data_IF_630618536358
#
_entry.id   IF_630618536358
#
_cell.length_a   1.000
_cell.length_b   1.000
_cell.length_c   1.000
_cell.angle_alpha   90.00
_cell.angle_beta   90.00
_cell.angle_gamma   90.00
#
_symmetry.space_group_name_H-M   'P 1'
#
loop_
_entity.id
_entity.type
_entity.pdbx_description
1 polymer ?
#
# COMPACT_ATOMS: atom_id res chain seq x y z
N UNK A 1 -5.44 -10.78 17.14
CA UNK A 1 -4.30 -9.98 16.74
C UNK A 1 -5.52 -8.74 16.02
N UNK A 2 -4.53 -7.57 14.82
CA UNK A 2 -5.07 -6.50 14.61
C UNK A 2 -5.51 -6.32 13.33
N UNK A 3 -5.90 -5.85 12.74
CA UNK A 3 -5.99 -5.58 11.27
C UNK A 3 -5.09 -4.41 11.05
N UNK A 4 -4.48 -4.05 10.16
CA UNK A 4 -3.45 -2.60 9.99
C UNK A 4 -3.42 -2.24 8.61
N UNK A 5 -4.38 -1.64 8.14
CA UNK A 5 -4.14 -0.96 6.41
C UNK A 5 -2.81 -0.23 5.97
N UNK A 6 -2.48 -1.04 5.02
CA UNK A 6 -1.17 -0.46 4.84
C UNK A 6 -1.47 0.43 3.57
N UNK A 7 -1.03 1.68 3.44
CA UNK A 7 -1.50 2.91 2.72
C UNK A 7 0.17 3.18 1.69
N UNK A 8 0.06 2.77 0.61
CA UNK A 8 1.19 3.20 -0.48
C UNK A 8 0.83 4.43 -0.92
N UNK A 9 1.85 5.48 -0.99
CA UNK A 9 2.32 6.87 -0.74
C UNK A 9 3.14 7.47 -1.78
N UNK A 10 2.92 7.93 -2.65
CA UNK A 10 3.97 7.94 -3.83
C UNK A 10 3.57 9.66 -4.17
N UNK A 11 4.72 10.83 -4.37
CA UNK A 11 4.84 12.01 -5.03
C UNK A 11 4.31 11.82 -6.64
N UNK A 12 4.03 10.59 -7.28
CA UNK A 12 3.89 10.10 -8.27
C UNK A 12 2.06 9.07 -8.38
N UNK A 13 1.18 9.32 -9.26
CA UNK A 13 0.27 8.90 -8.81
C UNK A 13 0.18 7.48 -9.72
N UNK A 14 -1.00 6.66 -8.95
CA UNK A 14 -0.51 5.52 -9.69
C UNK A 14 -0.85 5.30 -11.30
N UNK A 15 -1.41 6.33 -11.78
CA UNK A 15 -1.66 6.16 -12.85
C UNK A 15 -0.56 6.44 -13.81
N UNK A 16 0.09 7.84 -13.35
CA UNK A 16 1.32 8.35 -13.57
C UNK A 16 2.14 6.83 -14.14
N UNK A 17 2.47 6.69 -12.61
CA UNK A 17 3.18 5.43 -12.76
C UNK A 17 3.23 4.00 -14.04
N UNK A 18 2.20 3.98 -14.05
CA UNK A 18 1.31 2.70 -15.08
C UNK A 18 1.97 3.59 -16.45
N UNK A 19 1.49 4.79 -16.79
CA UNK A 19 1.52 5.47 -17.78
C UNK A 19 3.08 5.72 -18.17
N UNK A 20 4.11 5.59 -17.38
CA UNK A 20 5.50 5.85 -17.70
C UNK A 20 6.30 4.28 -17.82
N UNK A 21 5.64 3.30 -17.16
CA UNK A 21 6.66 2.24 -17.35
C UNK A 21 6.49 1.55 -18.95
N UNK A 22 7.02 0.76 -18.91
CA UNK A 22 7.59 -0.13 -19.87
C UNK A 22 6.94 -1.67 -19.86
N UNK A 23 6.28 -2.45 -20.45
CA UNK A 23 5.21 -3.44 -20.23
C UNK A 23 6.40 -4.47 -19.44
N UNK A 24 7.56 -4.61 -19.88
CA UNK A 24 8.32 -5.20 -19.06
C UNK A 24 8.41 -4.60 -17.09
N UNK A 25 8.62 -3.40 -17.42
CA UNK A 25 9.12 -2.90 -15.80
C UNK A 25 7.53 -3.06 -15.32
N UNK A 26 6.62 -2.98 -15.83
CA UNK A 26 4.97 -3.35 -15.21
C UNK A 26 5.25 -4.52 -14.90
N UNK A 27 5.30 -5.64 -15.66
CA UNK A 27 5.67 -7.27 -15.42
C UNK A 27 6.51 -7.49 -13.92
N UNK A 28 7.81 -6.96 -14.16
CA UNK A 28 8.86 -6.70 -13.20
C UNK A 28 8.39 -6.57 -11.89
N UNK A 29 7.65 -5.49 -12.12
CA UNK A 29 6.66 -5.06 -10.62
C UNK A 29 5.50 -5.83 -9.93
N UNK A 30 4.72 -6.48 -11.26
CA UNK A 30 3.62 -7.56 -10.47
C UNK A 30 4.55 -8.34 -10.12
N UNK A 31 5.52 -9.21 -11.10
CA UNK A 31 6.45 -10.42 -9.81
C UNK A 31 6.99 -10.13 -8.68
N UNK A 32 7.66 -8.36 -8.42
CA UNK A 32 7.87 -8.42 -7.12
C UNK A 32 6.71 -8.57 -6.12
N UNK A 33 5.51 -7.91 -6.27
CA UNK A 33 4.56 -7.51 -5.48
C UNK A 33 4.28 -9.20 -5.05
N UNK A 34 3.82 -9.90 -6.50
CA UNK A 34 3.99 -11.45 -5.74
C UNK A 34 4.42 -12.32 -5.31
N UNK A 35 5.80 -11.93 -5.25
CA UNK A 35 6.75 -12.50 -4.58
C UNK A 35 6.58 -12.02 -3.33
N UNK A 36 6.69 -10.95 -2.89
CA UNK A 36 5.87 -10.51 -1.65
C UNK A 36 5.16 -10.65 -0.94
N UNK A 37 3.96 -11.12 -1.38
CA UNK A 37 2.46 -11.35 -1.57
C UNK A 37 2.87 -12.85 -0.59
N UNK A 38 3.46 -14.10 -1.74
CA UNK A 38 3.69 -15.37 -1.26
C UNK A 38 4.65 -15.45 0.15
N UNK A 39 5.73 -14.78 0.38
CA UNK A 39 6.44 -14.48 1.86
C UNK A 39 5.89 -13.85 2.98
N UNK A 40 4.60 -13.08 2.41
CA UNK A 40 3.95 -12.58 3.52
C UNK A 40 2.97 -13.60 3.72
N UNK A 41 2.48 -14.58 3.28
CA UNK A 41 1.61 -16.05 3.64
C UNK A 41 0.28 -15.12 3.89
N UNK A 42 -0.58 -15.75 5.22
CA UNK A 42 -1.67 -15.64 5.91
C UNK A 42 -1.65 -14.50 6.39
N UNK A 43 -0.61 -14.21 6.54
CA UNK A 43 -0.68 -12.42 7.29
C UNK A 43 -1.04 -11.60 6.11
N UNK A 44 -1.39 -12.16 5.24
CA UNK A 44 -1.70 -11.05 4.08
C UNK A 44 -3.37 -10.92 3.79
N UNK A 45 -3.74 -10.43 4.45
CA UNK A 45 -5.94 -10.37 4.50
C UNK A 45 -6.34 -10.17 3.10
N UNK A 46 -5.81 -9.41 2.16
CA UNK A 46 -6.17 -8.90 1.35
C UNK A 46 -4.92 -7.72 0.45
N UNK A 47 -4.31 -8.23 -0.73
CA UNK A 47 -3.18 -7.80 -1.42
C UNK A 47 -3.67 -6.28 -1.69
N UNK A 48 -4.88 -5.95 -1.84
CA UNK A 48 -5.53 -4.75 -2.32
C UNK A 48 -4.90 -4.43 -4.17
N UNK A 49 -5.14 -3.23 -4.05
CA UNK A 49 -5.26 -2.30 -5.81
C UNK A 49 -4.42 -1.28 -5.78
N UNK A 50 -4.28 -0.87 -6.71
CA UNK A 50 -3.41 1.08 -6.80
C UNK A 50 -4.95 1.46 -6.84
N UNK A 51 -4.69 2.78 -6.11
CA UNK A 51 -5.86 3.90 -5.68
C UNK A 51 -4.82 4.82 -6.84
N UNK A 52 -5.92 5.61 -7.27
CA UNK A 52 -6.60 6.65 -8.10
C UNK A 52 -7.57 8.06 -7.06
N UNK A 53 -6.99 9.23 -7.03
CA UNK A 53 -7.65 10.10 -6.51
C UNK A 53 -8.74 10.42 -7.85
N UNK A 54 -10.20 10.69 -7.03
CA UNK A 54 -11.00 10.96 -8.19
C UNK A 54 -11.45 12.66 -7.18
N UNK A 55 -11.63 12.56 -6.27
CA UNK A 55 -12.30 14.10 -6.12
C UNK A 55 -12.20 14.22 -4.19
N UNK A 56 -12.63 15.02 -3.91
CA UNK A 56 -12.45 15.63 -2.43
C UNK A 56 -13.90 16.22 -2.04
N UNK A 57 -14.54 15.39 -0.94
CA UNK A 57 -15.72 16.20 -0.40
C UNK A 57 -15.73 16.69 0.85
N UNK A 58 -15.82 17.78 1.22
CA UNK A 58 -16.01 18.69 2.64
C UNK A 58 -14.66 20.05 2.38
N UNK A 59 -14.22 20.79 3.20
CA UNK A 59 -13.23 21.32 3.45
C UNK A 59 -11.47 21.16 3.15
N UNK A 60 -10.65 21.77 2.72
CA UNK A 60 -9.29 21.54 2.84
C UNK A 60 -8.88 21.34 1.30
N UNK A 61 -7.83 20.57 1.61
CA UNK A 61 -7.28 20.41 -0.06
C UNK A 61 -6.53 18.92 0.41
N UNK A 62 -6.52 17.92 -0.85
CA UNK A 62 -6.12 16.38 -0.84
C UNK A 62 -4.10 17.02 -0.16
N UNK A 63 -3.92 15.53 0.32
CA UNK A 63 -2.16 16.18 0.12
C UNK A 63 -1.56 15.94 -0.82
N UNK A 64 -0.30 16.43 -1.31
CA UNK A 64 0.31 15.85 -2.61
C UNK A 64 0.69 14.88 -2.93
N UNK A 65 0.86 14.48 -1.49
CA UNK A 65 2.06 12.99 -1.40
C UNK A 65 0.84 12.23 -1.33
N UNK A 66 -0.16 11.76 -2.43
CA UNK A 66 -0.99 10.87 -2.87
C UNK A 66 -0.65 9.57 -2.15
N UNK A 67 -2.17 8.81 -1.76
CA UNK A 67 -2.12 7.27 -2.02
C UNK A 67 -2.50 6.98 -3.13
N UNK A 68 -1.42 5.77 -3.54
CA UNK A 68 -1.25 5.08 -4.61
C UNK A 68 -2.12 3.85 -4.53
N UNK A 69 -2.06 2.83 -3.45
CA UNK A 69 -2.44 1.78 -3.02
C UNK A 69 -2.85 1.51 -2.06
N UNK A 70 -3.27 -0.19 -1.69
CA UNK A 70 -3.23 -0.52 -0.41
C UNK A 70 -2.72 -2.05 -0.12
N UNK A 71 -2.70 -1.92 1.12
CA UNK A 71 -2.99 -3.58 1.89
C UNK A 71 -3.41 -3.90 2.76
N UNK A 72 -4.04 -5.13 2.96
CA UNK A 72 -4.75 -4.88 4.50
C UNK A 72 -3.73 -6.26 5.16
N UNK A 73 -3.37 -6.31 6.48
CA UNK A 73 -2.31 -7.43 6.91
C UNK A 73 -2.96 -7.48 8.33
N UNK A 74 -2.89 -8.58 8.76
CA UNK A 74 -3.07 -9.12 10.55
C UNK A 74 -1.85 -9.24 10.76
N UNK A 75 -1.71 -8.79 12.05
CA UNK A 75 -0.45 -8.65 12.67
C UNK A 75 -0.85 -8.64 14.25
N UNK A 76 0.21 -9.27 15.03
CA UNK A 76 -0.31 -8.77 16.71
C UNK A 76 0.25 -7.40 17.52
N UNK A 77 1.49 -6.74 16.58
CA UNK A 77 2.03 -5.41 16.92
C UNK A 77 1.97 -4.81 15.63
N UNK A 78 2.57 -3.51 15.99
CA UNK A 78 2.70 -2.22 15.02
C UNK A 78 4.39 -2.41 14.76
N UNK A 79 5.36 -3.26 15.48
CA UNK A 79 6.62 -4.28 15.21
C UNK A 79 6.41 -5.10 14.03
N UNK A 80 5.55 -5.90 14.67
CA UNK A 80 5.26 -7.02 13.53
C UNK A 80 5.29 -6.53 12.11
N UNK A 81 4.56 -5.67 11.80
CA UNK A 81 3.85 -4.96 10.14
C UNK A 81 4.80 -4.74 9.87
N UNK A 82 5.77 -3.68 10.94
CA UNK A 82 7.11 -3.25 10.33
C UNK A 82 8.47 -4.26 9.67
N UNK A 83 8.28 -5.48 10.42
CA UNK A 83 9.21 -6.90 9.83
C UNK A 83 8.34 -7.31 8.89
N UNK A 84 7.01 -7.07 8.61
CA UNK A 84 6.58 -7.89 7.17
C UNK A 84 6.88 -6.71 6.38
N UNK A 85 7.16 -5.44 6.26
CA UNK A 85 6.67 -4.59 5.11
C UNK A 85 8.76 -4.19 4.92
N UNK A 86 9.72 -5.04 5.91
CA UNK A 86 11.16 -4.95 5.83
C UNK A 86 10.60 -5.39 4.07
N UNK A 87 12.05 -4.25 3.02
CA UNK A 87 12.07 -5.37 1.68
C UNK A 87 10.79 -4.84 1.17
N UNK A 88 9.98 -4.07 1.22
CA UNK A 88 8.55 -3.90 0.69
C UNK A 88 9.08 -3.33 -1.27
N UNK A 89 8.67 -3.85 -2.05
CA UNK A 89 8.80 -3.73 -3.65
C UNK A 89 8.89 -1.73 -3.53
N UNK A 90 7.11 -1.43 -3.09
CA UNK A 90 7.58 -0.10 -3.35
C UNK A 90 8.54 0.34 -2.87
N UNK A 91 8.89 0.44 -1.73
CA UNK A 91 9.85 1.39 -1.29
C UNK A 91 11.15 1.51 -2.13
N UNK A 92 11.29 0.90 -3.27
CA UNK A 92 12.55 0.91 -3.98
C UNK A 92 12.14 2.17 -5.02
N UNK A 93 10.86 2.74 -5.18
CA UNK A 93 11.05 3.91 -6.28
C UNK A 93 11.31 4.94 -5.50
N UNK A 94 12.28 5.83 -6.16
CA UNK A 94 12.68 7.33 -5.05
C UNK A 94 10.76 8.20 -5.02
N UNK A 95 10.57 8.76 -3.37
CA UNK A 95 9.52 9.56 -2.86
C UNK A 95 8.83 8.43 -2.31
N UNK A 96 8.92 7.14 -2.26
CA UNK A 96 7.90 6.16 -2.01
C UNK A 96 7.90 5.88 -0.70
N UNK A 97 6.91 6.55 -0.11
CA UNK A 97 6.97 5.90 1.75
C UNK A 97 5.06 5.21 1.98
N UNK A 98 5.72 4.68 3.10
CA UNK A 98 4.32 3.13 3.13
C UNK A 98 3.98 4.15 5.06
N UNK A 99 2.42 4.13 4.69
CA UNK A 99 2.00 4.33 5.97
C UNK A 99 0.84 3.72 6.94
N UNK A 100 1.24 3.26 8.02
CA UNK A 100 0.62 1.89 8.78
C UNK A 100 -0.61 2.33 9.55
N UNK A 101 -1.62 2.12 9.17
CA UNK A 101 -3.29 2.22 9.97
C UNK A 101 -3.38 1.46 10.93
N UNK A 102 -4.06 1.53 12.40
CA UNK A 102 -4.42 0.39 13.05
C UNK A 102 -5.88 0.34 12.38
N UNK A 103 -6.97 -0.77 11.84
CA UNK A 103 -8.10 -0.61 11.97
C UNK A 103 -8.52 -1.03 12.80
N UNK A 104 -9.08 0.23 13.67
CA UNK A 104 -9.55 -0.25 14.92
C UNK A 104 -11.52 -0.23 15.35
N UNK A 105 -11.99 -1.22 15.71
CA UNK A 105 -13.60 -1.51 15.42
C UNK A 105 -14.31 -0.84 16.04
N UNK A 106 -15.48 -0.55 15.67
CA UNK A 106 -16.20 0.38 15.56
C UNK A 106 -17.15 -0.23 16.84
N UNK A 107 -16.74 -1.11 18.08
CA UNK A 107 -17.65 -1.69 18.97
C UNK A 107 -18.81 -2.12 18.65
N UNK A 108 -19.35 -3.47 18.83
CA UNK A 108 -21.04 -3.69 18.60
C UNK A 108 -21.41 -3.47 17.12
N UNK A 109 -20.54 -2.80 16.28
CA UNK A 109 -21.01 -2.96 14.90
C UNK A 109 -20.80 -3.57 13.90
#
# INVERSE_FOLDING_TARGET
MSTFMILYRSTMSAREQMANATPQQREAGLEAWRTWATKVGYALTDLGAPLAHTTHIGPGSPSSDGVAGYSLLQAGSAEEVETILDGHPHLTMPGASIEVLEVIPMGGM
#
